data_IF_318613625181
#
_entry.id   IF_318613625181
#
_cell.length_a   1.000
_cell.length_b   1.000
_cell.length_c   1.000
_cell.angle_alpha   90.00
_cell.angle_beta   90.00
_cell.angle_gamma   90.00
#
_symmetry.space_group_name_H-M   'P 1'
#
loop_
_entity.id
_entity.type
_entity.pdbx_description
1 polymer ?
#
# COMPACT_ATOMS: atom_id res chain seq x y z
N UNK A 1 -28.75 -23.90 54.76
CA UNK A 1 -27.70 -23.48 53.70
C UNK A 1 -27.61 -23.09 52.39
N UNK A 2 -27.61 -22.46 51.80
CA UNK A 2 -27.96 -22.35 50.45
C UNK A 2 -26.17 -21.98 49.88
N UNK A 3 -25.53 -22.43 48.82
CA UNK A 3 -24.59 -22.31 48.04
C UNK A 3 -24.50 -21.02 47.38
N UNK A 4 -23.84 -20.02 47.67
CA UNK A 4 -23.64 -18.91 46.96
C UNK A 4 -22.99 -19.29 45.52
N UNK A 5 -23.47 -19.77 44.26
CA UNK A 5 -22.76 -19.80 43.23
C UNK A 5 -21.41 -18.26 42.08
N UNK A 6 -20.76 -17.82 43.25
CA UNK A 6 -19.96 -16.86 42.49
C UNK A 6 -19.59 -16.81 40.91
N UNK A 7 -19.94 -16.47 40.20
CA UNK A 7 -20.37 -16.61 38.37
C UNK A 7 -19.19 -15.19 38.32
N UNK A 8 -17.90 -15.74 38.11
CA UNK A 8 -16.54 -15.03 38.16
C UNK A 8 -16.56 -14.58 36.37
N UNK A 9 -16.93 -13.25 35.64
CA UNK A 9 -17.24 -12.73 34.40
C UNK A 9 -15.81 -12.66 34.26
N UNK A 10 -14.97 -13.87 33.06
CA UNK A 10 -13.76 -13.43 32.39
C UNK A 10 -14.08 -11.99 31.22
N UNK A 11 -13.88 -11.09 31.67
CA UNK A 11 -13.74 -10.12 30.17
C UNK A 11 -12.64 -10.46 29.54
N UNK A 12 -12.41 -11.05 28.58
CA UNK A 12 -11.79 -11.25 27.24
C UNK A 12 -11.25 -9.97 26.56
N UNK A 13 -10.10 -9.50 27.19
CA UNK A 13 -9.75 -7.72 26.33
C UNK A 13 -9.59 -8.13 24.94
N UNK A 14 -10.21 -8.05 24.26
CA UNK A 14 -9.58 -8.35 22.76
C UNK A 14 -8.42 -7.06 22.21
N UNK A 15 -7.78 -6.98 22.76
CA UNK A 15 -6.57 -6.28 22.39
C UNK A 15 -6.73 -6.19 20.60
N UNK A 16 -6.73 -5.24 20.29
CA UNK A 16 -6.09 -4.61 18.84
C UNK A 16 -4.96 -4.50 18.70
N UNK A 17 -4.34 -5.84 18.18
CA UNK A 17 -2.99 -5.78 17.63
C UNK A 17 -2.86 -4.62 16.91
N UNK A 18 -1.41 -4.22 17.15
CA UNK A 18 -0.84 -2.52 17.10
C UNK A 18 0.37 -3.07 16.03
N UNK A 19 0.72 -2.42 14.72
CA UNK A 19 2.17 -2.73 14.61
C UNK A 19 2.81 -1.59 14.05
N UNK A 20 4.09 -1.76 13.98
CA UNK A 20 5.19 -1.27 14.29
C UNK A 20 6.36 -1.36 13.24
N UNK A 21 7.36 -0.47 12.19
CA UNK A 21 7.66 -0.91 11.07
C UNK A 21 9.28 -0.54 11.62
N UNK A 22 10.12 -1.64 11.02
CA UNK A 22 11.59 -0.95 11.11
C UNK A 22 12.04 -1.55 10.25
N UNK A 23 12.78 -0.10 9.69
CA UNK A 23 13.90 -0.26 8.16
C UNK A 23 15.10 -1.02 9.00
N UNK A 24 15.16 -2.23 8.40
CA UNK A 24 16.61 -3.14 8.82
C UNK A 24 17.78 -3.07 7.55
N UNK A 25 17.10 -2.72 6.67
CA UNK A 25 17.99 -2.35 5.12
C UNK A 25 17.96 -1.28 4.09
N UNK A 26 18.88 -0.10 3.72
CA UNK A 26 20.27 -0.59 4.01
C UNK A 26 20.62 -0.07 5.27
N UNK A 27 21.55 -0.37 6.04
CA UNK A 27 21.89 -0.25 7.53
C UNK A 27 22.53 1.23 8.20
N UNK A 28 22.52 1.92 6.61
CA UNK A 28 22.95 3.33 7.17
C UNK A 28 21.84 4.18 7.47
N UNK A 29 20.25 3.16 6.90
CA UNK A 29 18.85 4.10 6.89
C UNK A 29 18.32 3.35 7.68
N UNK A 30 18.65 2.69 8.88
CA UNK A 30 17.99 1.82 9.81
C UNK A 30 16.99 2.96 10.83
N UNK A 31 15.68 2.65 10.87
CA UNK A 31 15.10 3.75 11.72
C UNK A 31 13.75 2.98 12.29
N UNK A 32 13.25 3.05 13.23
CA UNK A 32 12.08 2.26 13.82
C UNK A 32 10.86 3.83 13.37
N UNK A 33 9.91 2.92 13.01
CA UNK A 33 8.82 3.58 13.07
C UNK A 33 7.70 3.42 13.47
N UNK A 34 7.10 4.11 14.65
CA UNK A 34 6.35 3.54 15.78
C UNK A 34 4.80 4.24 15.61
N UNK A 35 3.81 4.15 15.85
CA UNK A 35 2.35 4.61 16.00
C UNK A 35 2.51 6.31 16.65
N UNK A 36 3.29 6.91 17.06
CA UNK A 36 4.14 8.09 17.58
C UNK A 36 5.47 8.61 17.10
N UNK A 37 6.31 8.10 16.31
CA UNK A 37 7.61 8.00 15.97
C UNK A 37 7.33 8.21 14.07
N UNK A 38 7.40 9.10 13.49
CA UNK A 38 7.64 9.17 11.96
C UNK A 38 9.21 8.84 11.69
N UNK A 39 9.52 8.88 10.84
CA UNK A 39 11.02 8.23 10.63
C UNK A 39 11.13 9.02 8.99
N UNK A 40 12.46 10.01 8.90
CA UNK A 40 12.64 10.34 7.88
C UNK A 40 14.31 9.93 7.70
N UNK A 41 14.58 9.37 5.87
CA UNK A 41 15.71 8.79 5.57
C UNK A 41 15.74 9.54 4.34
N UNK A 42 17.15 9.72 4.05
CA UNK A 42 17.56 10.73 2.59
C UNK A 42 18.45 9.78 2.36
N UNK A 43 17.77 10.08 1.03
CA UNK A 43 18.69 8.89 -0.15
C UNK A 43 18.27 9.25 -1.39
N UNK A 44 19.53 10.33 -1.77
CA UNK A 44 19.92 11.16 -2.63
C UNK A 44 19.35 11.02 -4.25
N UNK A 45 18.45 11.65 -4.80
CA UNK A 45 17.83 12.93 -4.99
C UNK A 45 16.54 13.08 -3.82
N UNK A 46 16.01 11.82 -3.18
CA UNK A 46 14.85 11.93 -2.90
C UNK A 46 14.89 12.02 -1.23
N UNK A 47 13.76 12.41 -0.59
CA UNK A 47 13.60 12.38 0.96
C UNK A 47 12.32 11.46 0.95
N UNK A 48 12.33 10.24 2.00
CA UNK A 48 11.56 9.36 2.32
C UNK A 48 10.77 9.36 3.51
N UNK A 49 9.58 10.09 4.25
CA UNK A 49 8.98 10.13 5.03
C UNK A 49 7.94 9.05 5.27
N UNK A 50 8.21 8.28 6.36
CA UNK A 50 7.65 7.15 6.65
C UNK A 50 6.93 6.86 7.96
N UNK A 51 5.67 6.88 8.38
CA UNK A 51 4.47 6.68 9.09
C UNK A 51 3.58 5.32 9.12
N UNK A 52 3.53 4.92 10.37
CA UNK A 52 2.48 4.02 10.24
C UNK A 52 1.22 4.48 11.03
N UNK A 53 0.34 3.71 9.78
CA UNK A 53 -0.77 4.35 10.08
C UNK A 53 -2.17 2.95 9.92
N UNK A 54 -2.81 2.71 10.98
CA UNK A 54 -3.83 1.56 10.66
C UNK A 54 -3.07 0.56 10.74
N UNK A 55 -2.17 0.20 11.15
CA UNK A 55 -1.35 -1.25 10.85
C UNK A 55 -0.62 -1.05 9.77
N UNK A 56 -0.32 -0.40 8.88
CA UNK A 56 0.19 -0.21 7.58
C UNK A 56 1.43 1.02 7.64
N UNK A 57 2.19 0.83 6.61
CA UNK A 57 3.18 1.65 6.51
C UNK A 57 2.70 2.28 5.56
N UNK A 58 3.17 3.91 5.34
CA UNK A 58 2.57 5.15 4.63
C UNK A 58 3.85 5.28 4.25
N UNK A 59 4.52 5.53 3.15
CA UNK A 59 5.63 6.12 2.66
C UNK A 59 5.57 7.29 1.52
N UNK A 60 6.07 8.49 1.97
CA UNK A 60 6.16 9.65 1.37
C UNK A 60 7.43 10.20 0.63
N UNK A 61 7.39 9.93 -0.61
CA UNK A 61 8.31 10.25 -1.37
C UNK A 61 8.33 11.28 -2.14
N UNK A 62 9.17 12.51 -1.52
CA UNK A 62 9.45 13.38 -1.55
C UNK A 62 10.64 13.72 -2.42
N UNK A 63 10.51 14.93 -3.79
CA UNK A 63 11.05 14.97 -4.74
C UNK A 63 11.53 16.96 -4.24
N UNK A 64 12.92 17.02 -3.55
CA UNK A 64 13.53 18.10 -3.42
C UNK A 64 14.22 19.03 -4.48
N UNK A 65 14.12 18.32 -5.74
CA UNK A 65 14.80 18.81 -6.93
C UNK A 65 14.05 19.91 -7.84
N UNK A 66 14.54 20.24 -8.61
CA UNK A 66 13.48 21.57 -9.82
C UNK A 66 13.34 20.41 -10.75
N UNK A 67 13.71 19.56 -10.99
CA UNK A 67 13.35 18.07 -11.77
C UNK A 67 12.66 17.35 -12.15
N UNK A 68 11.41 16.42 -12.69
CA UNK A 68 10.96 15.91 -12.56
C UNK A 68 11.15 14.67 -12.26
N UNK A 69 10.85 13.78 -11.06
CA UNK A 69 11.50 12.51 -11.20
C UNK A 69 10.46 11.47 -11.57
N UNK A 70 10.60 10.51 -12.23
CA UNK A 70 9.34 9.41 -12.14
C UNK A 70 9.54 7.84 -11.65
N UNK A 71 8.83 7.12 -11.23
CA UNK A 71 8.44 6.30 -10.31
C UNK A 71 8.26 5.32 -11.33
N UNK A 72 9.11 4.19 -11.76
CA UNK A 72 8.70 3.48 -12.97
C UNK A 72 8.88 2.52 -12.51
N UNK A 73 6.61 2.10 -12.75
CA UNK A 73 6.56 0.98 -12.07
C UNK A 73 6.78 -0.09 -12.36
N UNK A 74 7.01 -0.56 -13.97
CA UNK A 74 7.03 -1.93 -14.55
C UNK A 74 8.57 -2.34 -14.12
N UNK A 75 9.22 -1.46 -12.93
CA UNK A 75 10.54 -1.94 -12.66
C UNK A 75 10.68 -2.09 -11.03
N UNK A 76 9.37 -1.36 -10.76
CA UNK A 76 9.47 -1.19 -9.10
C UNK A 76 8.65 -2.01 -8.96
N UNK A 77 8.96 -2.99 -7.53
CA UNK A 77 7.94 -4.13 -6.58
C UNK A 77 8.37 -4.24 -5.32
N UNK A 78 7.44 -4.78 -5.01
CA UNK A 78 7.50 -4.88 -3.56
C UNK A 78 7.28 -6.34 -3.36
N UNK A 79 8.24 -6.72 -3.10
CA UNK A 79 8.53 -8.26 -2.71
C UNK A 79 7.66 -8.70 -1.12
N UNK A 80 6.53 -9.54 -1.27
CA UNK A 80 5.69 -9.64 0.35
C UNK A 80 6.78 -10.72 1.20
N UNK A 81 6.24 -11.13 2.23
CA UNK A 81 6.29 -12.01 3.34
C UNK A 81 6.35 -13.85 2.41
N UNK A 82 5.79 -14.07 1.56
CA UNK A 82 5.59 -15.12 1.02
C UNK A 82 6.65 -15.45 -0.15
N UNK A 83 7.47 -14.06 -0.19
CA UNK A 83 8.08 -13.92 -1.70
C UNK A 83 7.38 -13.69 -2.95
N UNK A 84 6.49 -13.50 -3.28
CA UNK A 84 5.79 -12.56 -3.96
C UNK A 84 6.30 -11.35 -4.37
N UNK A 85 6.18 -11.50 -5.91
CA UNK A 85 6.65 -9.69 -6.03
C UNK A 85 4.92 -9.38 -6.74
N UNK A 86 4.90 -7.89 -6.05
CA UNK A 86 3.70 -7.24 -6.43
C UNK A 86 4.01 -5.84 -7.35
N UNK A 87 3.18 -5.35 -8.55
CA UNK A 87 3.83 -4.29 -9.02
C UNK A 87 3.80 -3.04 -8.10
N UNK A 88 4.36 -1.76 -8.34
CA UNK A 88 4.12 -0.45 -7.97
C UNK A 88 3.78 0.27 -8.67
N UNK A 89 2.90 0.91 -8.62
CA UNK A 89 2.36 2.40 -9.78
C UNK A 89 3.13 3.16 -10.03
N UNK A 90 3.53 3.26 -10.87
CA UNK A 90 4.35 4.59 -11.84
C UNK A 90 3.71 5.64 -11.55
N UNK A 91 4.02 6.77 -11.24
CA UNK A 91 4.14 7.68 -10.79
C UNK A 91 5.19 8.97 -11.68
N UNK A 92 4.84 9.86 -11.99
CA UNK A 92 6.05 11.68 -12.14
C UNK A 92 5.24 11.80 -10.76
N UNK A 93 6.67 12.25 -10.08
CA UNK A 93 6.98 13.39 -9.00
C UNK A 93 7.29 14.40 -9.22
N UNK A 94 6.65 15.42 -9.14
CA UNK A 94 6.94 16.84 -10.05
C UNK A 94 7.91 17.48 -9.13
N UNK A 95 8.35 18.35 -9.54
CA UNK A 95 9.50 18.98 -8.47
C UNK A 95 8.51 19.56 -7.23
N UNK A 96 9.02 19.94 -5.80
CA UNK A 96 9.08 20.02 -4.58
C UNK A 96 7.56 19.50 -4.32
N UNK A 97 7.37 18.34 -5.05
CA UNK A 97 6.37 17.37 -4.29
C UNK A 97 6.38 15.80 -4.20
N UNK A 98 5.36 15.24 -3.44
CA UNK A 98 5.52 13.97 -2.74
C UNK A 98 4.35 13.18 -3.99
N UNK A 99 5.05 11.62 -4.03
CA UNK A 99 4.27 10.40 -4.19
C UNK A 99 4.03 10.24 -3.12
N UNK A 100 2.80 8.97 -3.20
CA UNK A 100 2.38 8.41 -1.54
C UNK A 100 2.62 6.80 -2.13
N UNK A 101 3.32 6.05 -1.14
CA UNK A 101 2.60 4.46 -1.19
C UNK A 101 2.30 4.25 0.08
N UNK A 102 0.93 3.14 -0.02
CA UNK A 102 0.47 2.51 1.31
C UNK A 102 1.24 1.20 1.19
N UNK A 103 1.34 0.67 2.06
CA UNK A 103 2.17 -0.86 1.94
C UNK A 103 1.29 -1.55 3.71
N UNK A 104 0.54 -2.36 3.44
CA UNK A 104 0.00 -3.55 1.92
C UNK A 104 -0.89 -2.14 1.61
N UNK A 105 -1.27 -2.60 0.03
CA UNK A 105 -1.97 -1.76 -0.79
C UNK A 105 -3.89 -1.93 -0.01
N UNK A 106 -4.34 -0.55 -0.04
CA UNK A 106 -5.78 -0.74 0.39
C UNK A 106 -6.43 -1.19 -1.00
N UNK A 107 -7.09 -2.34 -0.08
CA UNK A 107 -8.36 -2.64 -1.48
C UNK A 107 -9.31 -1.61 -1.49
N UNK A 108 -10.11 -1.33 -2.15
CA UNK A 108 -10.89 -0.17 -2.84
C UNK A 108 -12.09 -0.94 -1.78
N UNK A 109 -12.78 -0.14 -1.15
CA UNK A 109 -13.64 -0.55 -0.27
C UNK A 109 -14.93 -0.35 -1.73
N UNK A 110 -15.66 -1.65 -1.85
CA UNK A 110 -16.81 -1.33 -2.89
C UNK A 110 -17.72 -0.15 -1.86
N UNK A 111 -17.44 0.88 -2.74
CA UNK A 111 -18.60 1.94 -2.14
C UNK A 111 -20.01 1.45 -2.39
N UNK A 112 -20.44 0.88 -1.20
CA UNK A 112 -21.86 0.43 -1.73
C UNK A 112 -22.77 1.68 -2.19
N UNK A 113 -23.15 1.65 -3.19
CA UNK A 113 -23.72 2.87 -3.67
C UNK A 113 -25.20 2.20 -3.38
N UNK A 114 -25.79 2.62 -1.98
CA UNK A 114 -27.71 2.25 -1.40
C UNK A 114 -28.32 2.41 -2.70
N UNK A 115 -28.05 3.51 -3.69
CA UNK A 115 -29.05 4.28 -4.54
C UNK A 115 -28.56 3.79 -5.98
N UNK A 116 -27.69 2.85 -5.92
CA UNK A 116 -27.06 2.73 -7.60
C UNK A 116 -28.23 1.37 -7.85
N UNK A 117 -28.23 1.45 -9.32
CA UNK A 117 -28.95 0.62 -9.68
C UNK A 117 -28.43 -0.85 -9.21
N UNK A 118 -29.10 -1.73 -8.89
CA UNK A 118 -28.55 -2.99 -8.37
C UNK A 118 -28.47 -3.96 -9.87
N UNK A 119 -27.46 -3.76 -10.31
CA UNK A 119 -27.22 -4.85 -11.54
C UNK A 119 -27.00 -6.09 -11.02
N UNK A 120 -27.46 -7.01 -10.60
CA UNK A 120 -27.16 -8.28 -10.67
C UNK A 120 -26.50 -9.27 -11.48
N UNK A 121 -26.65 -8.40 -12.73
CA UNK A 121 -26.09 -9.06 -14.05
C UNK A 121 -24.76 -8.27 -14.11
N UNK A 122 -23.78 -8.68 -14.01
CA UNK A 122 -22.33 -8.15 -14.30
C UNK A 122 -21.82 -8.53 -14.91
N UNK A 123 -21.73 -7.87 -16.63
CA UNK A 123 -21.22 -8.81 -17.87
C UNK A 123 -20.06 -8.67 -17.58
N UNK A 124 -19.12 -9.76 -16.83
CA UNK A 124 -17.45 -9.53 -16.69
C UNK A 124 -17.25 -9.79 -17.98
N UNK A 125 -16.24 -8.78 -18.39
CA UNK A 125 -15.46 -9.12 -19.87
C UNK A 125 -14.63 -9.96 -19.50
N UNK A 126 -14.64 -11.23 -20.71
CA UNK A 126 -13.63 -12.07 -19.84
C UNK A 126 -12.48 -11.71 -21.47
N UNK A 127 -10.78 -11.52 -20.43
CA UNK A 127 -9.91 -11.25 -21.79
C UNK A 127 -9.09 -12.59 -21.21
N UNK A 128 -8.32 -13.30 -21.31
CA UNK A 128 -7.37 -14.55 -21.91
C UNK A 128 -8.14 -15.42 -20.64
N UNK A 129 -9.38 -15.98 -20.33
CA UNK A 129 -10.06 -17.36 -19.94
C UNK A 129 -9.85 -16.60 -18.77
N UNK A 130 -9.75 -15.51 -17.92
CA UNK A 130 -10.40 -15.16 -16.63
C UNK A 130 -11.03 -13.90 -16.33
N UNK A 131 -12.24 -14.34 -15.85
CA UNK A 131 -13.47 -12.88 -15.94
C UNK A 131 -13.07 -12.59 -14.62
N UNK A 132 -12.96 -10.69 -15.22
CA UNK A 132 -12.71 -9.31 -14.36
C UNK A 132 -14.03 -8.75 -13.99
N UNK A 133 -14.07 -8.88 -13.02
CA UNK A 133 -15.52 -8.12 -12.33
C UNK A 133 -15.29 -6.73 -12.82
N UNK A 134 -15.84 -6.30 -14.04
CA UNK A 134 -15.85 -4.67 -14.51
C UNK A 134 -17.31 -4.34 -13.80
N UNK A 135 -16.60 -2.89 -13.25
CA UNK A 135 -18.31 -2.36 -13.07
C UNK A 135 -18.76 -1.86 -14.13
N UNK A 136 -20.09 -1.51 -14.03
CA UNK A 136 -21.00 -0.35 -15.11
C UNK A 136 -20.33 1.03 -14.73
N UNK A 137 -19.94 1.43 -16.03
CA UNK A 137 -18.97 2.85 -16.33
C UNK A 137 -20.74 3.60 -16.94
N UNK A 138 -21.31 4.32 -15.91
CA UNK A 138 -22.33 5.17 -16.29
C UNK A 138 -21.65 6.40 -17.57
N UNK A 139 -22.10 6.42 -18.26
CA UNK A 139 -21.51 7.75 -19.21
C UNK A 139 -22.64 8.77 -18.70
N UNK A 140 -22.28 9.92 -18.20
CA UNK A 140 -22.27 10.86 -18.05
C UNK A 140 -22.37 11.98 -19.65
N UNK A 141 -21.30 11.49 -20.28
CA UNK A 141 -20.84 12.56 -21.39
C UNK A 141 -20.16 11.24 -22.88
N UNK A 142 -20.99 11.63 -23.40
CA UNK A 142 -20.80 10.85 -24.94
C UNK A 142 -18.82 12.50 -25.27
N UNK A 143 -17.66 11.15 -25.12
CA UNK A 143 -16.28 11.88 -25.81
C UNK A 143 -15.60 11.89 -24.65
N UNK A 144 -15.57 11.32 -23.35
CA UNK A 144 -14.41 11.18 -22.01
C UNK A 144 -13.97 9.82 -22.33
N UNK A 145 -12.60 9.75 -22.62
CA UNK A 145 -11.81 8.87 -22.79
C UNK A 145 -12.16 8.08 -21.31
N UNK A 146 -12.88 6.54 -21.51
CA UNK A 146 -13.08 5.76 -20.54
C UNK A 146 -11.73 4.82 -20.17
N UNK A 147 -11.46 5.28 -18.64
CA UNK A 147 -10.37 4.53 -18.17
C UNK A 147 -11.07 3.59 -16.99
N UNK A 148 -11.05 2.43 -17.99
CA UNK A 148 -11.63 1.05 -17.04
C UNK A 148 -10.25 0.80 -16.21
N UNK A 149 -10.60 1.23 -14.98
CA UNK A 149 -9.26 0.83 -13.81
C UNK A 149 -9.51 -0.82 -13.64
N UNK A 150 -8.85 -1.37 -14.18
CA UNK A 150 -9.05 -3.32 -13.65
C UNK A 150 -7.73 -2.92 -13.05
N UNK A 151 -8.90 -3.24 -11.56
CA UNK A 151 -7.83 -3.62 -10.50
C UNK A 151 -7.02 -4.92 -10.53
N UNK A 152 -5.92 -4.97 -10.27
CA UNK A 152 -5.55 -6.10 -10.70
C UNK A 152 -5.23 -6.60 -9.19
N UNK A 153 -6.24 -7.71 -9.07
CA UNK A 153 -6.09 -9.06 -7.85
C UNK A 153 -4.73 -8.97 -7.23
N UNK A 154 -3.37 -9.51 -8.44
CA UNK A 154 -2.00 -9.21 -7.94
C UNK A 154 -1.08 -8.11 -7.27
N UNK A 155 -1.87 -6.89 -7.47
CA UNK A 155 -1.72 -5.60 -6.62
C UNK A 155 -1.70 -5.61 -5.62
N UNK A 156 -3.08 -6.42 -4.72
CA UNK A 156 -3.11 -6.76 -3.07
C UNK A 156 -2.77 -7.53 -2.87
N UNK A 157 -2.22 -7.39 -1.21
CA UNK A 157 -1.45 -8.59 -0.55
C UNK A 157 -1.46 -8.45 0.69
N UNK A 158 -1.36 -9.14 1.86
CA UNK A 158 -1.52 -9.18 2.91
C UNK A 158 -0.17 -9.08 3.78
N UNK A 159 0.15 -8.39 4.72
CA UNK A 159 1.18 -7.83 5.74
C UNK A 159 1.13 -8.90 6.45
N UNK A 160 1.43 -10.46 6.98
CA UNK A 160 0.80 -11.27 8.11
C UNK A 160 1.79 -11.40 9.25
N UNK A 161 1.34 -11.09 10.19
CA UNK A 161 2.66 -11.30 11.31
C UNK A 161 4.22 -10.55 11.48
N UNK A 162 4.99 -11.41 11.77
CA UNK A 162 5.98 -10.56 12.27
C UNK A 162 7.09 -10.69 11.18
N UNK A 163 7.08 -9.92 9.99
CA UNK A 163 7.77 -10.59 8.57
C UNK A 163 8.55 -9.13 8.09
N UNK A 164 9.10 -9.60 6.96
CA UNK A 164 10.50 -8.62 6.05
C UNK A 164 9.49 -8.31 4.69
N UNK A 165 8.98 -7.44 4.73
CA UNK A 165 9.18 -6.95 3.14
C UNK A 165 10.36 -6.29 2.52
N UNK A 166 10.28 -6.38 1.45
CA UNK A 166 11.04 -5.81 0.46
C UNK A 166 10.81 -4.96 -0.75
N UNK A 167 11.40 -3.67 -0.37
CA UNK A 167 10.41 -2.83 -1.15
C UNK A 167 11.54 -1.97 -2.32
N UNK A 168 11.57 -2.39 -3.49
CA UNK A 168 12.38 -1.96 -5.09
C UNK A 168 11.83 -1.03 -5.68
N UNK A 169 12.34 0.47 -5.61
CA UNK A 169 12.10 1.23 -5.97
C UNK A 169 12.94 1.58 -7.16
N UNK A 170 12.82 2.24 -8.67
CA UNK A 170 13.34 2.56 -9.66
C UNK A 170 12.82 3.62 -10.26
N UNK A 171 13.78 4.92 -10.37
CA UNK A 171 13.64 5.97 -10.44
C UNK A 171 13.90 6.47 -12.24
N UNK A 172 13.77 7.35 -12.78
CA UNK A 172 13.88 7.91 -14.21
C UNK A 172 14.23 9.30 -13.83
N UNK A 173 15.44 9.99 -13.78
CA UNK A 173 15.26 11.45 -14.06
C UNK A 173 16.59 11.77 -15.27
N UNK A 174 15.55 12.73 -16.01
CA UNK A 174 15.87 12.35 -17.26
C UNK A 174 16.61 10.81 -17.99
N UNK A 175 18.07 10.83 -18.40
CA UNK A 175 18.67 9.74 -19.02
C UNK A 175 19.46 9.08 -17.84
N UNK A 176 18.94 9.62 -16.70
CA UNK A 176 19.66 8.42 -14.81
C UNK A 176 18.52 7.46 -14.74
N UNK A 177 18.67 6.36 -14.32
CA UNK A 177 18.26 5.13 -13.78
C UNK A 177 18.51 5.86 -12.39
N UNK A 178 18.23 5.75 -11.06
CA UNK A 178 18.07 5.57 -9.90
C UNK A 178 17.12 4.07 -9.22
N UNK A 179 17.99 3.55 -8.35
CA UNK A 179 17.07 2.73 -7.47
C UNK A 179 17.77 2.74 -6.26
N UNK A 180 16.66 2.10 -5.50
CA UNK A 180 16.24 2.26 -4.12
C UNK A 180 15.92 1.23 -3.50
N UNK A 181 16.42 0.36 -2.75
CA UNK A 181 16.06 -0.64 -1.79
C UNK A 181 16.28 -0.35 -0.37
N UNK A 182 14.74 -1.24 -0.19
CA UNK A 182 14.57 -1.36 1.44
C UNK A 182 13.76 -2.50 1.63
N UNK A 183 14.89 -3.26 2.89
CA UNK A 183 13.98 -4.09 3.73
C UNK A 183 13.48 -3.70 4.79
N UNK A 184 12.26 -3.59 5.14
CA UNK A 184 11.47 -3.34 6.26
C UNK A 184 10.75 -4.62 6.77
N UNK A 185 11.02 -4.48 8.39
CA UNK A 185 10.41 -5.31 9.66
C UNK A 185 9.20 -5.50 9.74
N UNK A 186 7.82 -6.00 10.19
CA UNK A 186 6.61 -5.58 10.70
C UNK A 186 6.85 -6.23 12.11
N UNK A 187 7.12 -5.26 13.29
CA UNK A 187 6.92 -5.98 14.30
C UNK A 187 5.65 -5.66 15.37
N UNK A 188 5.13 -7.07 16.19
CA UNK A 188 3.59 -6.98 16.90
C UNK A 188 4.01 -5.77 18.01
N UNK A 189 3.23 -5.03 18.52
CA UNK A 189 3.44 -4.26 19.83
C UNK A 189 2.26 -5.09 20.95
#
# INVERSE_FOLDING_TARGET
MKPLVTSTLVFLVVGCARYEFDIVAPPDLAAHIGARSDAVTNLDPLVYQWRAVDNRLVVRIFNPTNDPIELVGEKSTVVSPDGQSHPVMGQTIAPQSYAKLILPPMRPSRAYDPWGPSYSGGAGIEVDGRRRAGYPVHEPYAGQPRYLTVYDADAYWDWKGETDVRLILVYQRGDQPLRHDFTIHRRKM
#
